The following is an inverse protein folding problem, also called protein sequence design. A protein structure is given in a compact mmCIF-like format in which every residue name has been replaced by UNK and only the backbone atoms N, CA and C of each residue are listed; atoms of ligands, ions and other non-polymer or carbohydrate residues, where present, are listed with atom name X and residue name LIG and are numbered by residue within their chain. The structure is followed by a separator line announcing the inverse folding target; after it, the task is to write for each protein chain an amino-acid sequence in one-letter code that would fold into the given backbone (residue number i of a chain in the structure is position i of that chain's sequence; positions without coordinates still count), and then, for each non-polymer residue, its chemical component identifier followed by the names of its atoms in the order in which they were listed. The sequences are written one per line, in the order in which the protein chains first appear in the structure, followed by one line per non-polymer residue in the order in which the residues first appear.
data_IF_884126508289
#
_entry.id   IF_884126508289
#
_cell.length_a   1.000
_cell.length_b   1.000
_cell.length_c   1.000
_cell.angle_alpha   90.00
_cell.angle_beta   90.00
_cell.angle_gamma   90.00
#
_symmetry.space_group_name_H-M   'P 1'
#
loop_
_entity.id
_entity.type
_entity.pdbx_description
1 polymer ?
#
# COMPACT_ATOMS: atom_id res chain seq x y z
N UNK A 1 -8.03 -10.43 25.38
CA UNK A 1 -9.57 -9.97 25.33
C UNK A 1 -10.20 -11.24 25.84
N UNK A 2 -10.30 -12.05 24.63
CA UNK A 2 -11.08 -13.06 24.29
C UNK A 2 -11.63 -14.21 25.86
N UNK A 3 -10.94 -14.07 26.52
CA UNK A 3 -11.17 -14.57 28.20
C UNK A 3 -12.13 -13.59 28.87
N UNK A 4 -12.55 -12.10 28.68
CA UNK A 4 -12.70 -11.39 29.28
C UNK A 4 -14.12 -11.02 28.53
N UNK A 5 -14.04 -10.98 27.33
CA UNK A 5 -15.30 -10.19 26.75
C UNK A 5 -14.77 -10.92 25.30
N UNK A 6 -15.87 -11.53 24.61
CA UNK A 6 -16.16 -11.93 23.19
C UNK A 6 -17.06 -11.18 22.33
N UNK A 7 -17.16 -10.44 22.44
CA UNK A 7 -18.37 -9.15 21.63
C UNK A 7 -16.68 -8.21 21.01
N UNK A 8 -15.72 -7.70 22.39
CA UNK A 8 -14.88 -6.74 22.07
C UNK A 8 -13.79 -7.76 21.01
N UNK A 9 -13.46 -9.29 21.39
CA UNK A 9 -12.92 -9.84 20.78
C UNK A 9 -13.15 -10.22 19.13
N UNK A 10 -14.76 -10.07 19.08
CA UNK A 10 -15.28 -10.11 17.63
C UNK A 10 -14.70 -8.98 16.63
N UNK A 11 -14.36 -7.96 17.89
CA UNK A 11 -13.97 -6.95 16.90
C UNK A 11 -12.72 -6.86 16.47
N UNK A 12 -12.18 -7.41 16.62
CA UNK A 12 -10.34 -7.63 16.54
C UNK A 12 -10.36 -8.74 15.55
N UNK A 13 -11.53 -9.54 14.72
CA UNK A 13 -11.26 -10.61 14.14
C UNK A 13 -11.56 -10.07 12.81
N UNK A 14 -10.22 -9.50 12.42
CA UNK A 14 -10.13 -8.82 10.97
C UNK A 14 -9.01 -9.80 10.13
N UNK A 15 -9.22 -9.49 8.72
CA UNK A 15 -8.49 -10.22 7.62
C UNK A 15 -7.94 -8.95 7.37
N UNK A 16 -6.41 -9.03 6.75
CA UNK A 16 -5.55 -8.13 6.26
C UNK A 16 -4.85 -9.00 5.20
N UNK A 17 -4.54 -7.81 3.87
CA UNK A 17 -3.99 -8.82 2.89
C UNK A 17 -2.69 -7.74 2.69
N UNK A 18 -1.72 -8.55 2.32
CA UNK A 18 -0.29 -8.05 2.57
C UNK A 18 -0.28 -6.95 0.93
N UNK A 19 0.73 -6.41 0.83
CA UNK A 19 1.59 -5.52 0.02
C UNK A 19 3.18 -5.56 -0.20
N UNK A 20 3.56 -5.67 -1.38
CA UNK A 20 4.50 -5.50 -1.64
C UNK A 20 4.86 -3.70 -2.25
N UNK A 21 5.97 -3.26 -1.86
CA UNK A 21 6.13 -1.73 -2.02
C UNK A 21 7.68 -1.89 -2.25
N UNK A 22 8.02 -1.52 -3.81
CA UNK A 22 9.36 -0.86 -3.92
C UNK A 22 9.98 0.31 -4.22
N UNK A 23 10.61 0.72 -3.68
CA UNK A 23 11.00 2.06 -3.96
C UNK A 23 12.45 2.19 -4.47
N UNK A 24 12.07 2.22 -5.97
CA UNK A 24 13.17 2.86 -7.07
C UNK A 24 13.69 4.42 -7.55
N UNK A 25 15.42 3.75 -7.46
CA UNK A 25 15.95 5.18 -7.60
C UNK A 25 16.11 4.91 -9.06
N UNK A 26 16.33 5.91 -10.17
CA UNK A 26 16.80 6.08 -11.27
C UNK A 26 18.29 7.40 -11.55
N UNK A 27 19.16 6.78 -12.35
CA UNK A 27 19.66 7.59 -12.52
C UNK A 27 19.15 9.35 -13.13
N UNK A 28 18.68 8.75 -14.50
CA UNK A 28 17.77 9.70 -14.79
C UNK A 28 16.06 9.59 -14.66
N UNK A 29 15.29 10.15 -13.82
CA UNK A 29 13.82 10.11 -13.30
C UNK A 29 13.37 9.71 -15.11
N UNK A 30 12.42 8.75 -15.04
CA UNK A 30 11.52 8.75 -15.99
C UNK A 30 10.26 10.03 -15.81
N UNK A 31 10.40 10.92 -16.66
CA UNK A 31 9.48 12.31 -17.00
C UNK A 31 8.16 11.46 -17.39
N UNK A 32 7.09 11.38 -16.30
CA UNK A 32 5.50 10.75 -16.77
C UNK A 32 4.60 11.98 -17.12
N UNK A 33 3.29 11.96 -17.36
CA UNK A 33 2.53 13.01 -17.19
C UNK A 33 1.52 13.06 -15.98
N UNK A 34 1.98 12.50 -15.01
CA UNK A 34 1.39 12.27 -13.55
C UNK A 34 2.14 12.16 -12.87
N UNK A 35 2.20 12.86 -11.45
CA UNK A 35 2.89 12.56 -10.11
C UNK A 35 2.37 11.39 -9.44
N UNK A 36 1.44 10.74 -9.74
CA UNK A 36 0.78 9.69 -8.92
C UNK A 36 -0.54 9.17 -9.80
N UNK A 37 -0.14 7.65 -9.59
CA UNK A 37 -1.53 7.28 -10.49
C UNK A 37 -2.03 5.91 -9.88
N UNK A 38 -3.34 5.86 -9.85
CA UNK A 38 -4.15 3.88 -9.26
C UNK A 38 -3.34 3.49 -10.65
N UNK A 39 -3.09 2.03 -11.01
CA UNK A 39 -2.84 1.89 -12.17
C UNK A 39 -3.50 0.56 -12.26
N UNK A 40 -3.76 -0.21 -11.47
CA UNK A 40 -4.19 -1.63 -11.15
C UNK A 40 -5.26 -2.69 -12.29
N UNK A 41 -3.35 -2.34 -12.89
CA UNK A 41 -2.99 -3.45 -14.05
C UNK A 41 -1.75 -4.45 -13.59
N UNK A 42 -1.92 -5.65 -14.15
CA UNK A 42 -0.78 -6.69 -13.43
C UNK A 42 -0.48 -6.39 -12.22
N UNK A 43 0.77 -6.31 -11.96
CA UNK A 43 1.38 -6.28 -10.20
C UNK A 43 0.85 -4.88 -9.69
N UNK A 44 0.63 -4.29 -10.21
CA UNK A 44 0.61 -2.90 -9.66
C UNK A 44 -0.99 -2.59 -9.18
N UNK A 45 -0.73 -1.47 -8.36
CA UNK A 45 -2.09 -1.12 -7.94
C UNK A 45 -1.87 0.51 -7.74
N UNK A 46 -0.52 1.20 -7.22
CA UNK A 46 -0.38 2.30 -7.55
C UNK A 46 1.01 2.83 -7.30
N UNK A 47 1.18 3.68 -7.72
CA UNK A 47 2.39 4.19 -8.48
C UNK A 47 2.59 5.74 -7.67
N UNK A 48 3.81 6.35 -7.32
CA UNK A 48 3.96 7.50 -7.47
C UNK A 48 5.23 8.34 -7.27
N UNK A 49 5.40 9.38 -7.83
CA UNK A 49 7.07 10.88 -7.87
C UNK A 49 7.35 10.53 -6.50
N UNK A 50 7.83 9.83 -5.13
CA UNK A 50 7.91 9.86 -3.74
C UNK A 50 8.68 11.65 -3.93
N UNK A 51 9.70 11.95 -4.77
CA UNK A 51 10.39 12.56 -4.05
C UNK A 51 9.82 14.54 -4.98
N UNK A 52 8.65 14.24 -5.36
CA UNK A 52 7.32 15.28 -5.64
C UNK A 52 6.73 15.52 -4.56
N UNK A 53 6.87 15.07 -3.75
CA UNK A 53 5.89 15.46 -2.47
C UNK A 53 6.59 16.59 -1.54
N UNK A 54 5.94 17.59 -0.92
CA UNK A 54 6.31 18.60 -0.29
C UNK A 54 7.99 18.26 0.77
N UNK A 55 8.84 18.97 0.87
CA UNK A 55 9.64 19.32 1.80
C UNK A 55 10.35 17.80 1.20
N UNK A 56 10.57 17.07 0.99
CA UNK A 56 11.05 15.74 0.35
C UNK A 56 12.57 16.35 -0.66
N UNK A 57 14.15 16.15 -0.02
CA UNK A 57 14.71 16.09 -1.02
C UNK A 57 15.40 15.04 -0.91
N UNK A 58 16.60 15.04 -2.14
CA UNK A 58 17.35 13.90 -2.85
C UNK A 58 17.08 13.61 -3.66
N UNK A 59 17.54 11.86 -4.31
CA UNK A 59 17.43 11.32 -5.54
C UNK A 59 16.02 11.24 -6.09
N UNK A 60 15.87 11.13 -6.75
CA UNK A 60 14.45 10.81 -7.82
C UNK A 60 14.08 9.19 -7.57
N UNK A 61 12.92 9.60 -6.85
CA UNK A 61 12.34 8.10 -6.47
C UNK A 61 10.91 8.03 -6.66
N UNK A 62 10.56 6.99 -7.30
CA UNK A 62 9.45 6.18 -7.04
C UNK A 62 8.99 5.54 -6.29
N UNK A 63 7.61 5.46 -5.96
CA UNK A 63 7.56 4.48 -5.08
C UNK A 63 5.84 3.38 -5.90
N UNK A 64 6.43 2.32 -5.96
CA UNK A 64 5.30 1.49 -6.85
C UNK A 64 4.99 0.45 -5.59
N UNK A 65 3.36 0.15 -5.64
CA UNK A 65 2.60 -1.06 -4.73
C UNK A 65 2.30 -1.64 -5.41
N UNK A 66 1.96 -3.11 -4.91
CA UNK A 66 1.98 -3.89 -5.71
C UNK A 66 0.01 -4.19 -5.36
N UNK A 67 -0.64 -4.77 -6.10
CA UNK A 67 -2.16 -5.01 -6.02
C UNK A 67 -1.74 -6.19 -4.63
N UNK A 68 -3.19 -5.89 -3.47
CA UNK A 68 -2.88 -7.58 -2.60
C UNK A 68 -3.40 -8.88 -3.16
N UNK A 69 -4.16 -9.12 -4.03
CA UNK A 69 -4.12 -10.09 -5.09
C UNK A 69 -2.75 -10.68 -5.52
N UNK A 70 -2.30 -10.14 -5.78
CA UNK A 70 -0.76 -10.38 -6.46
C UNK A 70 0.19 -10.81 -5.58
N UNK A 71 -0.22 -9.34 -4.52
CA UNK A 71 0.89 -9.68 -3.46
C UNK A 71 0.74 -11.07 -2.92
N UNK A 72 -0.70 -11.64 -2.53
CA UNK A 72 -1.54 -12.66 -1.85
C UNK A 72 -0.65 -13.96 -2.68
N UNK A 73 -0.43 -13.77 -4.00
CA UNK A 73 -0.20 -15.47 -4.62
C UNK A 73 1.49 -15.15 -4.63
N UNK A 74 2.00 -14.09 -4.51
CA UNK A 74 3.59 -14.21 -4.26
C UNK A 74 4.43 -13.94 -3.35
N UNK A 75 3.57 -13.88 -1.98
CA UNK A 75 3.89 -13.87 -1.30
C UNK A 75 5.44 -14.13 -0.42
N UNK A 76 5.41 -15.37 -0.92
CA UNK A 76 7.14 -16.19 -0.66
C UNK A 76 7.57 -16.48 -1.60
N UNK A 77 7.73 -15.99 -2.56
CA UNK A 77 8.14 -15.79 -4.45
C UNK A 77 9.57 -14.83 -3.63
N UNK A 78 10.92 -15.54 -4.36
CA UNK A 78 12.28 -14.52 -4.34
C UNK A 78 12.20 -13.35 -4.36
N UNK A 79 12.91 -12.43 -3.08
CA UNK A 79 12.81 -10.85 -3.53
C UNK A 79 13.47 -10.28 -4.67
N UNK A 80 14.25 -10.84 -5.31
CA UNK A 80 14.93 -10.35 -6.67
C UNK A 80 14.23 -10.18 -7.53
N UNK A 81 12.90 -11.81 -7.45
CA UNK A 81 12.23 -12.17 -8.68
C UNK A 81 11.39 -10.81 -8.22
N UNK A 82 10.45 -11.06 -7.02
CA UNK A 82 9.70 -9.42 -6.89
C UNK A 82 9.86 -8.03 -7.22
N UNK A 83 11.08 -7.94 -7.49
CA UNK A 83 11.26 -6.68 -7.90
C UNK A 83 11.19 -6.34 -9.25
N UNK A 84 12.27 -7.90 -9.50
CA UNK A 84 12.04 -7.25 -11.19
C UNK A 84 10.46 -7.66 -11.94
N UNK A 85 9.77 -8.38 -11.56
CA UNK A 85 7.95 -8.05 -11.68
C UNK A 85 7.52 -6.78 -11.97
N UNK A 86 8.00 -6.15 -10.44
CA UNK A 86 7.42 -4.97 -10.49
C UNK A 86 7.80 -3.60 -11.20
N UNK A 87 8.95 -3.28 -11.24
CA UNK A 87 10.56 -2.88 -12.21
C UNK A 87 9.05 -2.99 -13.60
N UNK A 88 9.59 -4.83 -14.12
CA UNK A 88 8.91 -4.37 -15.44
C UNK A 88 7.32 -3.93 -16.12
N UNK A 89 6.72 -3.75 -15.11
CA UNK A 89 5.31 -3.44 -15.05
C UNK A 89 5.31 -2.08 -15.33
N UNK A 90 6.33 -1.50 -13.96
CA UNK A 90 6.24 0.22 -14.07
C UNK A 90 6.90 0.69 -15.40
N UNK A 91 7.93 -0.15 -16.15
CA UNK A 91 8.80 -0.05 -17.30
C UNK A 91 7.69 0.27 -18.69
N UNK A 92 6.57 -0.33 -18.48
CA UNK A 92 5.16 -1.18 -19.51
C UNK A 92 4.52 0.67 -19.09
N UNK A 93 4.26 0.59 -17.84
CA UNK A 93 3.55 2.06 -17.45
C UNK A 93 4.09 3.59 -18.21
N UNK A 94 5.54 3.28 -17.85
CA UNK A 94 6.30 4.50 -19.00
C UNK A 94 6.60 4.39 -20.26
N UNK A 95 6.16 3.41 -20.80
CA UNK A 95 6.11 3.47 -22.46
C UNK A 95 4.61 4.04 -22.73
N UNK A 96 3.74 3.02 -22.15
CA UNK A 96 2.30 3.95 -22.20
C UNK A 96 2.00 5.39 -22.15
N UNK A 97 2.83 5.87 -21.16
CA UNK A 97 2.47 7.38 -21.18
C UNK A 97 3.02 7.85 -21.96
N UNK A 98 4.12 7.29 -22.42
CA UNK A 98 4.85 7.70 -23.66
C UNK A 98 4.25 7.58 -24.59
N UNK A 99 2.93 6.78 -25.26
CA UNK A 99 2.08 6.57 -26.62
C UNK A 99 3.22 5.31 -27.36
N UNK A 100 3.98 4.52 -26.87
CA UNK A 100 4.51 3.57 -27.17
C UNK A 100 4.02 2.18 -27.04
N UNK A 101 3.95 1.31 -27.75
CA UNK A 101 3.63 0.07 -27.78
C UNK A 101 4.31 -1.00 -26.56
N UNK A 102 4.10 -1.68 -26.10
CA UNK A 102 4.64 -2.87 -25.06
C UNK A 102 6.08 -3.64 -26.25
N UNK A 103 6.02 -3.90 -27.62
CA UNK A 103 6.74 -4.54 -27.78
C UNK A 103 7.82 -3.98 -28.13
N UNK A 104 8.05 -3.02 -27.87
CA UNK A 104 9.26 -2.18 -27.84
C UNK A 104 9.96 -2.15 -26.41
N UNK A 105 9.55 -3.12 -25.71
CA UNK A 105 10.57 -3.12 -24.32
C UNK A 105 11.83 -4.20 -24.41
N UNK A 106 11.88 -5.18 -25.76
CA UNK A 106 12.92 -5.53 -26.03
C UNK A 106 14.08 -4.68 -26.73
N UNK A 107 13.78 -3.33 -27.00
CA UNK A 107 14.54 -2.12 -28.05
C UNK A 107 13.97 -0.84 -26.89
N UNK A 108 13.40 -1.44 -25.91
CA UNK A 108 13.19 0.00 -25.08
C UNK A 108 14.39 1.29 -25.28
N UNK A 109 13.84 2.32 -25.84
CA UNK A 109 14.66 3.60 -26.19
C UNK A 109 15.16 4.44 -24.60
N UNK A 110 14.10 4.12 -23.85
CA UNK A 110 14.26 4.31 -22.65
C UNK A 110 14.73 3.35 -21.26
N UNK A 111 16.30 3.12 -21.46
CA UNK A 111 16.62 2.09 -20.75
C UNK A 111 16.91 2.88 -19.22
N UNK A 112 15.60 2.69 -18.26
CA UNK A 112 15.68 3.10 -17.58
C UNK A 112 16.69 2.47 -16.14
N UNK A 113 17.80 2.90 -16.44
CA UNK A 113 18.83 2.76 -15.27
C UNK A 113 19.04 2.89 -13.84
N UNK A 114 18.65 2.02 -13.18
CA UNK A 114 18.38 1.87 -11.58
C UNK A 114 19.73 2.27 -10.52
N UNK A 115 19.44 3.14 -9.73
CA UNK A 115 20.68 3.03 -8.81
C UNK A 115 20.42 2.43 -7.87
N UNK A 116 19.25 2.08 -7.31
CA UNK A 116 18.73 1.53 -5.76
C UNK A 116 17.23 1.18 -6.00
N UNK A 117 17.14 -0.15 -5.36
CA UNK A 117 15.76 -0.44 -5.56
C UNK A 117 15.85 -1.31 -3.92
N UNK A 118 14.76 -1.14 -3.38
CA UNK A 118 14.42 -1.18 -2.22
C UNK A 118 13.12 -1.73 -2.06
N UNK A 119 13.05 -3.26 -1.79
CA UNK A 119 11.30 -3.73 -1.87
C UNK A 119 10.96 -4.13 -0.29
N UNK A 120 10.47 -3.72 0.38
CA UNK A 120 9.53 -4.14 1.82
C UNK A 120 8.35 -4.93 1.11
N UNK A 121 8.02 -5.76 1.85
CA UNK A 121 6.78 -6.84 2.19
C UNK A 121 6.01 -6.64 3.49
N UNK A 122 5.16 -5.87 3.42
CA UNK A 122 3.58 -5.93 4.02
C UNK A 122 3.03 -6.99 4.22
N UNK A 123 3.27 -7.54 5.59
CA UNK A 123 2.27 -8.90 5.44
C UNK A 123 0.85 -8.54 5.57
N UNK A 124 0.75 -7.41 6.65
CA UNK A 124 -0.91 -6.70 7.26
C UNK A 124 -0.83 -5.24 6.77
N UNK A 125 -0.94 -5.28 5.38
CA UNK A 125 -1.01 -3.77 4.69
C UNK A 125 -2.21 -3.07 4.60
N UNK A 126 -3.43 -3.93 4.62
CA UNK A 126 -4.59 -3.21 3.81
C UNK A 126 -5.80 -4.55 4.73
N UNK A 127 -6.76 -3.71 4.94
CA UNK A 127 -8.03 -4.76 5.21
C UNK A 127 -8.82 -5.05 4.04
N UNK A 128 -8.64 -6.49 3.93
CA UNK A 128 -9.70 -7.08 3.02
C UNK A 128 -11.06 -6.83 3.61
N UNK A 129 -11.44 -7.18 4.59
CA UNK A 129 -13.40 -6.75 5.16
C UNK A 129 -13.17 -5.33 6.18
N UNK A 130 -14.47 -4.80 6.00
CA UNK A 130 -14.50 -3.43 7.27
C UNK A 130 -15.54 -4.21 7.78
N UNK A 131 -15.16 -4.49 9.13
CA UNK A 131 -15.89 -4.71 9.95
C UNK A 131 -17.21 -3.74 10.60
N UNK A 132 -18.13 -3.52 9.94
CA UNK A 132 -19.14 -2.96 9.99
C UNK A 132 -19.28 -2.84 11.87
N UNK A 133 -19.24 -1.85 12.36
CA UNK A 133 -19.42 -1.70 13.85
C UNK A 133 -20.20 -0.41 13.70
N UNK A 134 -21.78 -0.15 14.73
CA UNK A 134 -22.29 1.48 14.21
C UNK A 134 -21.68 2.73 15.59
N UNK A 135 -20.68 2.32 15.88
CA UNK A 135 -19.67 2.96 15.88
C UNK A 135 -18.22 3.12 15.65
N UNK A 136 -17.13 4.14 15.40
CA UNK A 136 -15.82 4.10 14.85
C UNK A 136 -15.41 3.26 16.79
N UNK A 137 -15.34 2.69 17.10
CA UNK A 137 -14.62 2.39 18.21
C UNK A 137 -15.82 1.42 19.06
N UNK A 138 -14.82 0.51 20.08
CA UNK A 138 -15.79 -0.34 21.01
C UNK A 138 -15.33 -0.01 22.54
N UNK A 139 -16.61 -0.45 23.27
CA UNK A 139 -16.43 0.62 24.35
C UNK A 139 -16.80 -0.67 25.58
N UNK A 140 -16.48 -1.02 26.22
CA UNK A 140 -17.36 -2.29 27.37
C UNK A 140 -17.07 -1.38 28.83
N UNK A 141 -18.09 -0.54 29.25
CA UNK A 141 -17.91 0.16 30.51
C UNK A 141 -17.81 -0.77 32.12
N UNK A 142 -18.14 -1.96 31.58
CA UNK A 142 -17.62 -3.21 33.21
C UNK A 142 -16.56 -3.28 33.28
N UNK A 143 -15.54 -3.86 32.18
CA UNK A 143 -14.37 -4.07 32.39
C UNK A 143 -13.34 -3.01 31.87
N UNK A 144 -13.70 -1.56 31.80
CA UNK A 144 -13.17 -0.38 31.82
C UNK A 144 -11.93 -0.97 30.47
N UNK A 145 -12.51 -1.42 29.32
CA UNK A 145 -11.61 -1.53 27.96
C UNK A 145 -12.67 -1.21 27.03
N UNK A 146 -11.98 0.02 25.78
CA UNK A 146 -12.01 0.40 25.19
C UNK A 146 -10.84 0.12 23.90
N UNK A 147 -11.56 0.04 22.29
CA UNK A 147 -10.67 -0.75 21.35
C UNK A 147 -11.04 0.54 20.08
N UNK A 148 -10.26 1.25 19.80
CA UNK A 148 -9.95 1.75 18.67
C UNK A 148 -8.83 1.58 17.45
N UNK A 149 -9.36 1.91 16.15
CA UNK A 149 -8.03 1.92 15.24
C UNK A 149 -9.05 2.25 13.92
N UNK A 150 -7.52 2.08 12.84
CA UNK A 150 -8.21 2.31 11.10
C UNK A 150 -9.61 0.83 11.31
N UNK A 151 -9.22 -0.01 11.45
CA UNK A 151 -10.16 -1.16 11.39
C UNK A 151 -11.48 -1.34 11.66
N UNK A 152 -11.99 -0.51 12.42
CA UNK A 152 -13.17 0.30 13.51
C UNK A 152 -13.87 1.57 12.57
N UNK A 153 -12.96 2.05 11.41
CA UNK A 153 -13.48 3.17 11.03
C UNK A 153 -12.61 3.51 9.01
N UNK A 154 -12.91 2.59 8.39
CA UNK A 154 -12.50 3.14 6.94
C UNK A 154 -10.73 2.47 6.68
N UNK A 155 -10.04 1.64 7.20
CA UNK A 155 -8.39 1.23 7.28
C UNK A 155 -7.59 2.67 6.68
N UNK A 156 -8.00 3.50 7.28
CA UNK A 156 -7.14 4.80 6.64
C UNK A 156 -6.63 5.40 7.49
N UNK A 157 -5.51 6.11 7.65
CA UNK A 157 -4.96 7.60 9.47
C UNK A 157 -6.08 8.25 9.37
N UNK A 158 -6.94 8.44 8.76
CA UNK A 158 -7.86 9.81 9.16
C UNK A 158 -9.16 8.73 10.11
N UNK A 159 -9.14 7.70 9.65
CA UNK A 159 -10.28 6.88 10.33
C UNK A 159 -9.59 6.48 11.28
N UNK A 160 -8.44 5.70 11.65
CA UNK A 160 -7.89 5.77 13.02
C UNK A 160 -8.13 6.67 14.12
N UNK A 161 -8.13 7.76 13.69
CA UNK A 161 -7.80 9.00 14.39
C UNK A 161 -9.07 9.34 14.82
N UNK A 162 -10.12 9.43 13.85
CA UNK A 162 -11.69 9.61 14.29
C UNK A 162 -11.79 8.42 15.22
N UNK A 163 -11.41 7.24 15.18
CA UNK A 163 -12.33 5.92 15.90
C UNK A 163 -11.48 6.53 17.33
N UNK A 164 -10.00 6.76 17.48
CA UNK A 164 -9.58 7.15 18.78
C UNK A 164 -10.13 8.20 19.71
N UNK A 165 -10.48 8.93 19.12
CA UNK A 165 -11.43 10.63 19.52
C UNK A 165 -12.66 10.40 19.47
N UNK A 166 -13.10 9.30 18.67
CA UNK A 166 -14.42 9.33 19.25
C UNK A 166 -14.95 8.38 20.58
N UNK A 167 -13.55 7.55 20.82
CA UNK A 167 -13.77 6.54 21.47
C UNK A 167 -13.43 7.14 23.32
N UNK A 168 -12.78 8.55 23.02
CA UNK A 168 -11.56 9.19 24.50
C UNK A 168 -13.16 10.38 24.85
N UNK A 169 -14.23 10.72 23.59
CA UNK A 169 -15.43 11.07 23.95
C UNK A 169 -16.69 10.91 24.85
N UNK A 170 -16.54 9.16 24.79
CA UNK A 170 -17.71 8.60 24.93
C UNK A 170 -17.48 7.80 26.24
N UNK A 171 -15.61 7.95 26.70
CA UNK A 171 -15.60 7.78 27.97
C UNK A 171 -15.25 8.99 29.31
#
# INVERSE_FOLDING_TARGET
ISPHNQSLAATCNINMTPCFALMVQFETSPQLSFNAAFVNQGPLSWIAFNSHKPERTGPPTWLLHASAQWSKEHLEKDPQWVQAQMLKAFEQWVLLDKGLEMDSIANNPFHLKTTSLTLHRWKYANLDNMVAIPNAYAWDPELQIGLCGDWLNGGKVQGAWLSGHQLAIAI
#
